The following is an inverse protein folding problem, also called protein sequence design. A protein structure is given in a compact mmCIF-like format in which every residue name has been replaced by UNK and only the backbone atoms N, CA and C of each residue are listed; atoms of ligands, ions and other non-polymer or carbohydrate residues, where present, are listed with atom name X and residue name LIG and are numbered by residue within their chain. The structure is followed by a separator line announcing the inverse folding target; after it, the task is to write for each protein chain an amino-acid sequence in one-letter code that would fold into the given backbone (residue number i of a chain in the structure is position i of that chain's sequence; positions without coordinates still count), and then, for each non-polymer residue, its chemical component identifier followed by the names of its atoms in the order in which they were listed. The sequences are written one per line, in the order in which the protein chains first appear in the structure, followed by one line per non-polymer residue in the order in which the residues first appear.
data_IF_193456595736
#
_entry.id   IF_193456595736
#
_cell.length_a   1.000
_cell.length_b   1.000
_cell.length_c   1.000
_cell.angle_alpha   90.00
_cell.angle_beta   90.00
_cell.angle_gamma   90.00
#
_symmetry.space_group_name_H-M   'P 1'
#
loop_
_entity.id
_entity.type
_entity.pdbx_description
1 polymer ?
#
# COMPACT_ATOMS: atom_id res chain seq x y z
N UNK A 1 -22.41 -3.37 -2.38
CA UNK A 1 -22.09 -3.15 -0.79
C UNK A 1 -23.15 -3.76 0.14
N UNK A 2 -24.00 -1.97 0.05
CA UNK A 2 -24.79 -2.54 0.73
C UNK A 2 -26.26 -4.03 0.73
N UNK A 3 -26.71 -4.33 -0.59
CA UNK A 3 -27.43 -5.62 -0.78
C UNK A 3 -26.44 -6.86 -0.23
N UNK A 4 -25.74 -7.26 -0.41
CA UNK A 4 -24.47 -7.92 0.55
C UNK A 4 -24.51 -7.95 1.59
N UNK A 5 -24.45 -6.69 2.39
CA UNK A 5 -24.10 -6.57 4.01
C UNK A 5 -25.98 -7.06 4.76
N UNK A 6 -26.46 -6.74 4.12
CA UNK A 6 -28.36 -6.77 4.03
C UNK A 6 -28.22 -8.31 3.75
N UNK A 7 -27.96 -9.13 2.92
CA UNK A 7 -27.93 -10.55 2.62
C UNK A 7 -27.44 -10.87 3.71
N UNK A 8 -26.13 -11.11 4.20
CA UNK A 8 -25.28 -11.43 5.26
C UNK A 8 -25.85 -11.51 6.96
N UNK A 9 -26.32 -9.87 7.01
CA UNK A 9 -27.43 -9.68 8.14
C UNK A 9 -28.54 -10.68 7.64
N UNK A 10 -29.32 -10.86 7.09
CA UNK A 10 -30.63 -11.79 6.90
C UNK A 10 -30.55 -12.96 6.88
N UNK A 11 -29.33 -13.79 6.95
CA UNK A 11 -28.85 -15.15 7.21
C UNK A 11 -28.45 -15.03 8.35
N UNK A 12 -28.05 -14.03 9.33
CA UNK A 12 -27.83 -14.45 10.25
C UNK A 12 -28.95 -14.38 11.50
N UNK A 13 -29.94 -13.57 11.00
CA UNK A 13 -31.33 -13.55 11.76
C UNK A 13 -32.05 -14.84 11.30
N UNK A 14 -31.74 -15.60 10.67
CA UNK A 14 -32.59 -16.72 10.53
C UNK A 14 -32.47 -17.89 11.59
N UNK A 15 -33.42 -18.64 12.44
CA UNK A 15 -33.53 -19.26 13.06
C UNK A 15 -34.23 -20.97 13.10
N UNK A 16 -33.67 -21.76 12.91
CA UNK A 16 -32.02 -22.05 13.37
C UNK A 16 -31.13 -21.65 12.32
N UNK A 17 -30.11 -21.22 13.10
CA UNK A 17 -28.87 -20.25 11.95
C UNK A 17 -28.74 -21.38 10.90
N UNK A 18 -28.60 -21.10 9.48
CA UNK A 18 -28.51 -22.34 8.54
C UNK A 18 -26.86 -22.30 8.07
N UNK A 19 -26.40 -22.80 9.12
CA UNK A 19 -24.88 -23.00 8.93
C UNK A 19 -24.47 -24.09 7.73
N UNK A 20 -25.06 -24.31 6.65
CA UNK A 20 -25.28 -24.31 5.72
C UNK A 20 -24.32 -23.68 4.27
N UNK A 21 -24.96 -21.85 4.80
CA UNK A 21 -25.06 -21.15 4.41
C UNK A 21 -23.13 -20.11 4.89
N UNK A 22 -22.38 -20.91 5.48
CA UNK A 22 -21.08 -20.47 5.80
C UNK A 22 -20.44 -19.95 4.64
N UNK A 23 -20.39 -20.99 3.79
CA UNK A 23 -19.30 -20.52 2.79
C UNK A 23 -19.49 -19.25 1.71
N UNK A 24 -21.37 -19.21 1.85
CA UNK A 24 -21.68 -17.99 1.20
C UNK A 24 -21.39 -16.44 1.58
N UNK A 25 -21.74 -16.41 2.99
CA UNK A 25 -21.32 -15.66 3.67
C UNK A 25 -19.84 -15.50 3.65
N UNK A 26 -18.94 -16.03 3.47
CA UNK A 26 -17.69 -15.75 3.32
C UNK A 26 -17.40 -15.14 1.77
N UNK A 27 -18.20 -15.45 1.12
CA UNK A 27 -17.98 -14.83 -0.06
C UNK A 27 -18.49 -13.61 -0.21
N UNK A 28 -19.58 -13.57 0.95
CA UNK A 28 -20.26 -11.78 0.82
C UNK A 28 -18.95 -10.91 1.08
N UNK A 29 -18.36 -11.57 2.29
CA UNK A 29 -17.59 -10.61 3.34
C UNK A 29 -16.24 -10.28 2.84
N UNK A 30 -15.89 -11.41 1.59
CA UNK A 30 -14.50 -11.05 0.59
C UNK A 30 -14.98 -9.93 -0.25
N UNK A 31 -16.14 -10.20 -0.61
CA UNK A 31 -16.62 -9.23 -1.86
C UNK A 31 -16.62 -7.75 -1.17
N UNK A 32 -17.40 -7.62 0.15
CA UNK A 32 -17.32 -6.35 0.99
C UNK A 32 -16.33 -5.74 1.27
N UNK A 33 -14.89 -6.75 1.71
CA UNK A 33 -13.96 -5.93 1.51
C UNK A 33 -13.17 -5.52 0.75
N UNK A 34 -13.32 -5.87 -0.36
CA UNK A 34 -12.45 -5.80 -1.13
C UNK A 34 -13.12 -4.36 -2.25
N UNK A 35 -14.44 -4.43 -2.32
CA UNK A 35 -15.51 -3.48 -2.74
C UNK A 35 -15.16 -1.85 -1.72
N UNK A 36 -15.14 -2.44 -0.50
CA UNK A 36 -14.81 -1.07 0.99
C UNK A 36 -12.77 -0.75 0.45
N UNK A 37 -11.82 -1.38 0.50
CA UNK A 37 -10.82 -1.47 -0.02
C UNK A 37 -10.63 -0.68 -1.42
N UNK A 38 -11.46 -0.53 -2.12
CA UNK A 38 -11.15 -0.18 -3.44
C UNK A 38 -12.31 1.25 -3.37
N UNK A 39 -13.38 1.76 -2.36
CA UNK A 39 -13.78 2.62 -2.36
C UNK A 39 -13.14 3.56 -1.21
N UNK A 40 -12.24 3.29 -0.45
CA UNK A 40 -11.40 3.92 0.43
C UNK A 40 -9.93 4.70 -0.50
N UNK A 41 -9.81 3.49 -1.63
CA UNK A 41 -8.52 4.20 -1.99
C UNK A 41 -8.56 5.38 -3.51
N UNK A 42 -10.30 4.99 -3.63
CA UNK A 42 -10.44 6.01 -4.78
C UNK A 42 -11.18 7.80 -4.06
N UNK A 43 -11.41 7.14 -2.95
CA UNK A 43 -11.43 8.60 -1.90
C UNK A 43 -10.18 9.51 -1.72
N UNK A 44 -9.56 8.26 -1.30
CA UNK A 44 -7.85 9.04 -0.94
C UNK A 44 -7.50 9.50 -2.06
N UNK A 45 -7.25 8.99 -3.70
CA UNK A 45 -6.47 9.68 -4.48
C UNK A 45 -7.71 10.87 -4.77
N UNK A 46 -9.18 10.65 -4.46
CA UNK A 46 -9.68 11.99 -5.00
C UNK A 46 -9.63 13.31 -4.10
N UNK A 47 -8.82 13.19 -2.42
CA UNK A 47 -9.00 14.02 -1.52
C UNK A 47 -7.38 14.29 -1.51
N UNK A 48 -6.38 13.22 -1.98
CA UNK A 48 -5.14 13.62 -2.29
C UNK A 48 -4.60 14.85 -3.60
N UNK A 49 -5.83 14.42 -4.62
CA UNK A 49 -5.87 15.62 -5.79
C UNK A 49 -6.40 16.86 -5.13
N UNK A 50 -7.10 16.70 -4.01
CA UNK A 50 -8.01 18.49 -3.93
C UNK A 50 -7.22 18.93 -2.84
N UNK A 51 -6.25 18.48 -2.06
CA UNK A 51 -5.70 18.75 -0.87
C UNK A 51 -4.19 19.71 -1.53
N UNK A 52 -4.51 21.03 -1.71
CA UNK A 52 -3.50 21.93 -1.43
C UNK A 52 -3.61 22.42 -0.66
N UNK A 53 -2.66 21.36 0.81
CA UNK A 53 -2.58 22.05 1.89
C UNK A 53 -1.01 22.31 1.68
N UNK A 54 -0.20 23.00 2.67
CA UNK A 54 0.40 23.87 2.91
C UNK A 54 2.08 22.70 2.41
N UNK A 55 2.26 23.21 2.04
CA UNK A 55 3.78 22.43 1.87
C UNK A 55 4.48 22.26 3.32
N UNK A 56 5.10 21.54 4.07
CA UNK A 56 5.63 21.81 4.71
C UNK A 56 7.16 21.30 5.14
N UNK A 57 7.58 22.19 4.13
CA UNK A 57 9.27 21.73 4.18
C UNK A 57 10.16 21.37 4.77
N UNK A 58 10.61 20.47 5.99
CA UNK A 58 11.54 20.40 6.90
C UNK A 58 12.54 19.47 6.92
N UNK A 59 13.88 19.45 7.63
CA UNK A 59 14.89 18.31 7.52
C UNK A 59 14.21 17.13 7.96
N UNK A 60 13.93 16.11 7.55
CA UNK A 60 13.15 14.73 7.87
C UNK A 60 14.39 13.34 7.69
N UNK A 61 14.47 12.89 8.44
CA UNK A 61 15.05 11.40 8.43
C UNK A 61 14.46 10.56 6.82
N UNK A 62 14.84 10.34 6.33
CA UNK A 62 14.49 9.07 5.71
C UNK A 62 14.21 8.04 5.57
N UNK A 63 14.91 7.42 6.83
CA UNK A 63 15.02 5.73 7.03
C UNK A 63 13.75 5.64 8.07
N UNK A 64 13.35 7.01 8.83
CA UNK A 64 12.01 6.71 10.16
C UNK A 64 10.87 7.20 9.12
N UNK A 65 10.78 7.97 7.86
CA UNK A 65 9.58 7.85 6.82
C UNK A 65 9.49 6.63 6.37
N UNK A 66 10.79 6.01 5.77
CA UNK A 66 10.67 4.64 4.76
C UNK A 66 10.12 3.21 6.30
N UNK A 67 10.63 3.58 7.33
CA UNK A 67 9.87 2.47 8.42
C UNK A 67 8.93 2.71 8.92
N UNK A 68 8.06 3.97 9.20
CA UNK A 68 6.99 4.38 9.54
C UNK A 68 5.67 3.68 8.74
N UNK A 69 6.34 4.14 6.87
CA UNK A 69 5.81 3.36 6.27
C UNK A 69 5.55 1.53 5.67
N UNK A 70 6.46 1.54 6.37
CA UNK A 70 6.54 -0.44 6.17
C UNK A 70 5.75 -0.88 7.43
N UNK A 71 5.86 -0.05 8.59
CA UNK A 71 4.64 -0.59 9.67
C UNK A 71 3.31 -0.55 9.09
N UNK A 72 3.06 0.43 8.87
CA UNK A 72 1.52 1.00 8.12
C UNK A 72 1.22 -0.63 7.07
N UNK A 73 2.08 -0.62 6.50
CA UNK A 73 1.98 -1.99 5.11
C UNK A 73 2.18 -3.45 6.02
N UNK A 74 3.24 -3.44 6.88
CA UNK A 74 2.92 -4.83 7.67
C UNK A 74 2.12 -5.50 7.72
N UNK A 75 0.79 -5.35 8.38
CA UNK A 75 -0.37 -6.15 8.27
C UNK A 75 -0.58 -6.70 7.05
N UNK A 76 -0.44 -5.68 5.74
CA UNK A 76 -0.84 -6.21 4.50
C UNK A 76 -0.16 -7.17 3.98
N UNK A 77 0.95 -7.15 3.92
CA UNK A 77 2.25 -7.75 3.86
C UNK A 77 2.27 -9.32 4.14
N UNK A 78 1.86 -9.55 5.44
CA UNK A 78 1.89 -10.70 6.36
C UNK A 78 0.93 -11.41 5.57
N UNK A 79 -0.10 -10.50 5.58
CA UNK A 79 -1.10 -11.10 5.17
C UNK A 79 -1.34 -12.36 3.62
N UNK A 80 -0.66 -11.20 2.29
CA UNK A 80 -0.25 -11.75 1.40
C UNK A 80 0.95 -12.49 1.42
N UNK A 81 1.56 -12.70 2.24
CA UNK A 81 2.51 -13.71 2.42
C UNK A 81 3.89 -13.02 1.58
N UNK A 82 4.36 -11.84 2.00
CA UNK A 82 5.09 -10.68 1.12
C UNK A 82 6.17 -10.80 2.96
N UNK A 83 7.34 -10.89 2.31
CA UNK A 83 8.43 -10.80 3.27
C UNK A 83 9.20 -10.02 3.06
N UNK A 84 9.42 -8.63 4.34
CA UNK A 84 9.88 -7.01 4.23
C UNK A 84 11.40 -7.42 4.35
N UNK A 85 12.15 -6.29 3.68
CA UNK A 85 13.77 -6.60 4.03
C UNK A 85 13.95 -5.23 3.47
N UNK A 86 15.14 -4.20 5.00
CA UNK A 86 15.73 -3.21 4.29
C UNK A 86 16.58 -3.22 4.41
N UNK A 87 17.68 -2.16 3.65
CA UNK A 87 18.89 -2.16 3.35
C UNK A 87 19.17 -0.81 3.91
N UNK A 88 19.14 -0.11 4.60
CA UNK A 88 19.66 1.48 4.36
C UNK A 88 21.23 2.13 4.64
N UNK A 89 21.91 3.01 4.08
CA UNK A 89 22.79 3.27 3.74
C UNK A 89 22.75 4.50 5.18
N UNK A 90 23.87 3.98 6.35
CA UNK A 90 24.19 5.18 7.23
C UNK A 90 24.34 6.53 7.14
N UNK A 91 25.12 6.96 6.08
CA UNK A 91 25.58 8.31 5.09
C UNK A 91 24.58 8.54 4.82
N UNK A 92 23.20 8.51 4.45
CA UNK A 92 22.29 9.26 4.32
C UNK A 92 21.61 10.86 5.25
N UNK A 93 22.14 11.91 4.74
CA UNK A 93 21.24 13.03 5.89
C UNK A 93 20.33 12.72 5.90
N UNK A 94 20.20 13.92 6.90
CA UNK A 94 18.54 14.63 6.93
C UNK A 94 18.35 15.25 5.15
N UNK A 95 17.05 14.97 4.73
CA UNK A 95 16.21 15.44 3.73
C UNK A 95 15.70 16.81 4.01
N UNK A 96 15.26 17.91 3.09
CA UNK A 96 14.73 18.82 3.15
C UNK A 96 13.36 18.54 2.41
N UNK A 97 12.26 17.76 3.13
CA UNK A 97 10.75 16.91 2.42
C UNK A 97 9.58 17.57 3.39
N UNK A 98 8.33 17.22 2.31
CA UNK A 98 7.29 16.82 3.37
C UNK A 98 7.19 15.80 3.73
N UNK A 99 7.33 15.15 4.84
CA UNK A 99 7.60 14.02 5.60
C UNK A 99 5.50 13.16 5.38
N UNK A 100 4.42 13.95 5.17
CA UNK A 100 3.43 13.58 4.96
C UNK A 100 3.39 12.85 3.56
N UNK A 101 3.34 13.75 2.55
CA UNK A 101 3.29 13.94 1.04
C UNK A 101 4.41 12.55 0.48
N UNK A 102 5.77 12.41 1.09
CA UNK A 102 6.67 11.43 0.84
C UNK A 102 6.27 10.29 1.15
N UNK A 103 5.88 10.11 2.84
CA UNK A 103 4.83 8.97 3.36
C UNK A 103 3.79 8.12 2.65
N UNK A 104 3.10 8.95 1.66
CA UNK A 104 1.69 8.92 0.99
C UNK A 104 2.40 8.20 -0.13
N UNK A 105 3.35 8.73 -0.91
CA UNK A 105 3.95 8.78 -2.35
C UNK A 105 4.80 7.39 -2.04
N UNK A 106 5.26 7.04 -1.62
CA UNK A 106 5.81 5.37 -0.76
C UNK A 106 4.70 4.70 -0.68
N UNK A 107 4.08 5.11 0.55
CA UNK A 107 2.76 3.96 0.91
C UNK A 107 1.70 3.54 -0.70
N UNK A 108 1.26 4.35 -1.55
CA UNK A 108 1.23 4.13 -3.41
C UNK A 108 2.47 2.89 -3.83
N UNK A 109 3.80 3.41 -3.81
CA UNK A 109 4.57 2.70 -4.26
C UNK A 109 4.21 1.06 -3.82
N UNK A 110 4.77 0.99 -2.45
CA UNK A 110 4.61 -0.33 -1.61
C UNK A 110 3.20 -0.96 -2.27
N UNK A 111 2.43 -0.03 -1.76
CA UNK A 111 1.12 -0.85 -2.57
C UNK A 111 0.92 -1.52 -3.82
N UNK A 112 1.67 -0.93 -4.92
CA UNK A 112 1.36 -1.08 -5.77
C UNK A 112 2.34 -2.65 -5.99
N UNK A 113 3.78 -2.65 -5.19
CA UNK A 113 4.44 -3.62 -5.12
C UNK A 113 3.66 -5.04 -4.24
N UNK A 114 3.00 -4.85 -3.77
CA UNK A 114 2.44 -5.92 -2.98
C UNK A 114 1.41 -6.18 -3.84
N UNK A 115 0.03 -5.58 -4.70
CA UNK A 115 -0.31 -5.93 -5.51
C UNK A 115 0.21 -6.90 -6.54
N UNK A 116 1.43 -6.76 -6.70
CA UNK A 116 1.86 -7.09 -7.89
C UNK A 116 2.33 -8.39 -7.70
N UNK A 117 2.31 -8.91 -6.27
CA UNK A 117 2.85 -10.50 -5.37
C UNK A 117 1.77 -10.74 -5.00
N UNK A 118 0.49 -11.80 -5.85
CA UNK A 118 -0.68 -12.01 -5.53
C UNK A 118 -0.23 -13.94 -4.79
N UNK A 119 1.09 -13.74 -5.33
CA UNK A 119 1.07 -15.53 -4.62
C UNK A 119 2.31 -15.49 -3.80
N UNK A 120 2.79 -14.06 -2.99
CA UNK A 120 3.89 -13.75 -2.05
C UNK A 120 5.36 -13.71 -2.52
N UNK A 121 6.19 -13.69 -1.88
CA UNK A 121 7.12 -12.57 -2.27
C UNK A 121 8.24 -11.82 -1.23
N UNK A 122 9.15 -11.44 -1.72
CA UNK A 122 9.96 -10.07 -1.21
C UNK A 122 9.99 -9.24 -1.74
N UNK A 123 9.53 -7.84 -0.75
CA UNK A 123 9.76 -6.53 -0.57
C UNK A 123 10.91 -6.16 -0.40
N UNK A 124 12.01 -5.36 -0.82
CA UNK A 124 13.15 -5.06 -0.54
C UNK A 124 13.38 -3.12 -0.68
N UNK A 125 13.46 -3.07 0.54
CA UNK A 125 13.93 -1.14 0.49
C UNK A 125 15.26 -1.08 1.07
N UNK A 126 15.75 -0.31 0.08
CA UNK A 126 16.92 0.10 0.19
C UNK A 126 17.19 1.79 0.25
N UNK A 127 18.30 2.27 0.56
CA UNK A 127 18.74 3.70 0.57
C UNK A 127 20.31 3.41 -0.11
N UNK A 128 20.60 4.94 -0.81
CA UNK A 128 22.03 4.58 -1.20
C UNK A 128 22.11 6.05 -1.13
N UNK A 129 23.66 6.44 -0.81
CA UNK A 129 23.94 8.20 -0.80
C UNK A 129 25.39 8.56 -1.78
N UNK A 130 24.91 8.94 -2.58
CA UNK A 130 26.41 9.31 -3.63
C UNK A 130 26.90 10.42 -3.25
N UNK A 131 27.70 10.52 -2.51
CA UNK A 131 28.23 12.31 -1.57
C UNK A 131 28.74 13.01 -2.45
N UNK A 132 29.86 12.81 -3.11
CA UNK A 132 29.81 13.92 -4.45
C UNK A 132 29.13 14.02 -5.34
N UNK A 133 27.96 13.79 -5.87
CA UNK A 133 26.43 13.85 -6.47
C UNK A 133 25.41 14.77 -5.34
N UNK A 134 25.64 14.58 -4.42
CA UNK A 134 24.48 14.45 -3.56
C UNK A 134 23.36 14.19 -3.52
N UNK A 135 22.97 13.33 -4.04
CA UNK A 135 21.76 12.55 -4.21
C UNK A 135 21.76 10.90 -3.08
N UNK A 136 20.48 11.10 -3.13
CA UNK A 136 20.04 9.86 -2.13
C UNK A 136 19.12 9.53 -2.95
N UNK A 137 19.21 7.83 -2.98
CA UNK A 137 18.69 6.88 -4.11
C UNK A 137 17.96 6.10 -3.02
N UNK A 138 16.31 5.96 -3.36
CA UNK A 138 15.97 5.08 -2.39
C UNK A 138 15.49 4.42 -3.38
N UNK A 139 15.09 2.68 -3.18
CA UNK A 139 15.09 1.54 -4.14
C UNK A 139 13.94 1.03 -3.13
N UNK A 140 12.91 0.52 -4.40
CA UNK A 140 12.13 -0.30 -4.18
C UNK A 140 11.60 -1.34 -4.81
N UNK A 141 12.03 -2.97 -4.32
CA UNK A 141 11.78 -3.84 -5.22
C UNK A 141 10.97 -4.73 -4.96
N UNK A 142 10.10 -5.53 -5.83
CA UNK A 142 9.17 -6.41 -5.48
C UNK A 142 9.68 -7.50 -6.71
N UNK A 143 9.51 -8.81 -6.31
CA UNK A 143 9.50 -10.18 -7.02
C UNK A 143 8.44 -10.54 -7.43
N UNK A 144 7.37 -9.75 -7.75
CA UNK A 144 6.09 -9.65 -8.10
C UNK A 144 6.29 -9.85 -9.88
N UNK A 145 5.13 -10.21 -10.61
CA UNK A 145 4.82 -10.26 -11.83
C UNK A 145 5.45 -9.35 -12.93
N UNK A 146 5.89 -8.16 -12.42
CA UNK A 146 6.63 -7.25 -13.20
C UNK A 146 5.53 -6.18 -14.11
N UNK A 147 6.12 -5.59 -15.00
CA UNK A 147 5.19 -4.66 -15.66
C UNK A 147 5.60 -4.47 -17.40
N UNK A 148 4.39 -5.30 -18.07
CA UNK A 148 4.70 -5.50 -19.34
C UNK A 148 5.22 -4.34 -19.79
N UNK A 149 6.05 -4.53 -20.96
CA UNK A 149 7.19 -3.34 -21.67
C UNK A 149 6.14 -2.34 -22.33
N UNK A 150 5.12 -2.72 -22.62
CA UNK A 150 4.47 -1.98 -23.31
C UNK A 150 3.68 -0.77 -22.37
N UNK A 151 3.07 -1.24 -21.02
CA UNK A 151 2.70 -0.38 -20.19
C UNK A 151 3.66 0.62 -19.20
N UNK A 152 4.89 0.23 -19.37
CA UNK A 152 6.36 0.93 -18.64
C UNK A 152 6.09 2.45 -19.14
N UNK A 153 5.58 3.20 -20.24
CA UNK A 153 6.05 4.62 -20.50
C UNK A 153 4.59 4.97 -19.99
N UNK A 154 3.32 4.14 -19.73
CA UNK A 154 2.10 4.71 -18.64
C UNK A 154 1.77 4.66 -17.44
N UNK A 155 2.68 4.19 -16.84
CA UNK A 155 2.66 3.87 -15.05
C UNK A 155 2.29 4.94 -14.56
N UNK A 156 2.32 6.52 -14.61
CA UNK A 156 1.98 7.69 -14.02
C UNK A 156 1.25 8.37 -14.76
N UNK A 157 0.32 7.72 -15.89
CA UNK A 157 -1.06 7.90 -15.74
C UNK A 157 -2.19 8.02 -15.23
N UNK A 158 -3.09 8.68 -14.88
CA UNK A 158 -3.93 8.29 -13.94
C UNK A 158 -5.34 7.84 -15.02
#
# INVERSE_FOLDING_TARGET
MLTFAKLVMRIFQQEPFPAHRLPEIFEYITFLDTEATRCANLARNLLDFSRHGDIEIKPNSIHELLDKTLEVMRHRAELDQIGIRTHFDPDVPLLSCDFKRLQQAFVNIIWNAIEAMPQGGLLSVSTHFEAERGLVTIEIKDTGVGIPQDDLERIFEP
#
